data_IF_190196872113
#
_entry.id   IF_190196872113
#
_cell.length_a   1.000
_cell.length_b   1.000
_cell.length_c   1.000
_cell.angle_alpha   90.00
_cell.angle_beta   90.00
_cell.angle_gamma   90.00
#
_symmetry.space_group_name_H-M   'P 1'
#
loop_
_entity.id
_entity.type
_entity.pdbx_description
1 polymer ?
#
# COMPACT_ATOMS: atom_id res chain seq x y z
N UNK A 1 -1.12 19.79 -22.97
CA UNK A 1 -1.92 20.02 -21.91
C UNK A 1 -3.14 20.61 -22.13
N UNK A 2 -4.20 19.85 -21.76
CA UNK A 2 -5.58 20.42 -21.85
C UNK A 2 -5.71 22.23 -21.01
N UNK A 3 -5.69 23.02 -21.59
CA UNK A 3 -6.23 24.55 -21.41
C UNK A 3 -7.64 23.87 -20.02
N UNK A 4 -7.55 23.72 -18.53
CA UNK A 4 -8.48 24.17 -17.89
C UNK A 4 -8.94 25.24 -18.09
N UNK A 5 -10.49 26.00 -18.25
CA UNK A 5 -10.57 26.81 -18.30
C UNK A 5 -10.38 27.83 -16.80
N UNK A 6 -10.11 28.89 -16.45
CA UNK A 6 -9.85 29.99 -15.33
C UNK A 6 -8.80 29.60 -14.54
N UNK A 7 -7.46 28.63 -15.42
CA UNK A 7 -6.65 28.58 -15.03
C UNK A 7 -5.53 29.54 -15.48
N UNK A 8 -4.63 30.45 -14.42
CA UNK A 8 -3.89 31.21 -14.90
C UNK A 8 -2.27 30.82 -15.18
N UNK A 9 -1.50 30.76 -16.69
CA UNK A 9 -0.28 30.51 -16.61
C UNK A 9 0.52 30.05 -15.74
N UNK A 10 1.71 29.53 -15.30
CA UNK A 10 2.81 29.92 -13.86
C UNK A 10 3.97 30.88 -14.86
N UNK A 11 4.03 31.25 -13.93
CA UNK A 11 5.57 32.74 -14.56
C UNK A 11 6.51 32.19 -13.65
N UNK A 12 7.49 31.98 -14.49
CA UNK A 12 8.95 31.42 -13.93
C UNK A 12 9.69 32.68 -14.02
N UNK A 13 10.12 32.74 -12.91
CA UNK A 13 11.18 34.49 -12.63
C UNK A 13 12.47 33.84 -12.40
N UNK A 14 13.05 33.02 -12.81
CA UNK A 14 14.50 32.78 -12.43
C UNK A 14 15.11 32.98 -14.00
N UNK A 15 16.37 33.62 -14.18
CA UNK A 15 17.07 33.55 -15.95
C UNK A 15 17.33 32.64 -16.33
N UNK A 16 17.67 30.64 -15.33
CA UNK A 16 17.79 29.93 -15.66
C UNK A 16 16.74 29.33 -16.36
N UNK A 17 15.35 30.07 -16.27
CA UNK A 17 14.04 29.18 -16.80
C UNK A 17 14.42 30.19 -18.67
N UNK A 18 14.69 31.07 -18.86
CA UNK A 18 14.86 31.37 -20.33
C UNK A 18 14.30 30.72 -21.77
N UNK A 19 15.30 29.50 -21.50
CA UNK A 19 14.46 28.33 -22.65
C UNK A 19 12.89 28.08 -22.18
N UNK A 20 12.27 27.98 -20.83
CA UNK A 20 11.43 27.54 -20.74
C UNK A 20 10.28 29.13 -21.05
N UNK A 21 10.38 30.04 -21.02
CA UNK A 21 10.09 31.41 -21.75
C UNK A 21 9.14 31.67 -22.84
N UNK A 22 9.71 30.44 -23.60
CA UNK A 22 9.22 30.20 -24.85
C UNK A 22 7.53 29.70 -24.90
N UNK A 23 7.61 28.76 -23.87
CA UNK A 23 6.25 28.49 -23.41
C UNK A 23 4.98 28.37 -22.49
N UNK A 24 4.18 27.99 -22.61
CA UNK A 24 2.90 29.04 -21.97
C UNK A 24 2.58 27.02 -20.92
N UNK A 25 2.48 27.39 -19.81
CA UNK A 25 2.73 26.21 -18.79
C UNK A 25 1.63 26.49 -17.41
N UNK A 26 0.49 25.39 -17.48
CA UNK A 26 -0.53 25.25 -16.53
C UNK A 26 0.15 24.55 -15.33
N UNK A 27 -0.46 24.93 -14.43
CA UNK A 27 -0.18 23.54 -13.17
C UNK A 27 -1.38 22.40 -13.37
N UNK A 28 -0.85 21.29 -13.46
CA UNK A 28 -1.89 19.78 -13.79
C UNK A 28 -2.84 19.86 -12.03
N UNK A 29 -4.32 20.12 -12.58
CA UNK A 29 -5.12 20.05 -11.69
C UNK A 29 -4.92 18.54 -10.70
N UNK A 30 -5.41 18.69 -9.23
CA UNK A 30 -5.01 17.99 -8.60
C UNK A 30 -6.35 17.89 -7.83
N UNK A 31 -6.72 16.09 -7.43
CA UNK A 31 -7.74 16.03 -6.81
C UNK A 31 -8.46 16.68 -5.36
N UNK A 32 -7.17 17.38 -4.56
CA UNK A 32 -7.67 17.90 -3.55
C UNK A 32 -7.23 19.63 -3.96
N UNK A 33 -7.43 19.97 -4.77
CA UNK A 33 -7.76 21.52 -5.05
C UNK A 33 -6.35 22.08 -5.71
N UNK A 34 -6.78 23.31 -6.03
CA UNK A 34 -5.10 24.08 -6.79
C UNK A 34 -4.32 24.22 -5.78
N UNK A 35 -4.66 24.17 -4.02
CA UNK A 35 -3.51 24.55 -3.09
C UNK A 35 -2.05 23.41 -3.58
N UNK A 36 -2.71 22.15 -3.89
CA UNK A 36 -1.88 20.52 -4.08
C UNK A 36 -1.19 20.23 -5.21
N UNK A 37 -0.05 19.57 -5.18
CA UNK A 37 0.54 19.31 -6.53
C UNK A 37 0.61 17.78 -6.86
N UNK A 38 0.45 17.58 -8.38
CA UNK A 38 0.45 16.40 -8.92
C UNK A 38 1.88 15.65 -8.81
N UNK A 39 2.98 16.12 -8.13
CA UNK A 39 3.69 15.08 -7.72
C UNK A 39 4.61 15.52 -9.09
N UNK A 40 5.79 14.90 -8.52
CA UNK A 40 6.97 14.08 -9.92
C UNK A 40 5.98 13.57 -11.33
N UNK A 41 5.81 14.52 -12.68
CA UNK A 41 5.69 13.76 -13.97
C UNK A 41 6.45 11.89 -13.75
N UNK A 42 7.92 12.11 -13.39
CA UNK A 42 8.40 10.51 -13.54
C UNK A 42 7.93 9.65 -12.42
N UNK A 43 7.02 9.72 -11.98
CA UNK A 43 6.81 9.08 -10.79
C UNK A 43 6.38 7.71 -11.57
N UNK A 44 6.42 6.86 -10.63
CA UNK A 44 6.10 5.63 -10.67
C UNK A 44 4.33 5.44 -10.92
N UNK A 45 3.93 6.17 -10.02
CA UNK A 45 2.42 6.65 -10.78
C UNK A 45 1.98 6.81 -11.87
N UNK A 46 2.89 7.40 -12.58
CA UNK A 46 1.91 7.45 -14.21
C UNK A 46 2.17 6.69 -15.01
N UNK A 47 3.02 5.59 -15.02
CA UNK A 47 3.52 4.71 -15.66
C UNK A 47 2.12 3.80 -16.28
N UNK A 48 1.29 3.14 -15.12
CA UNK A 48 -0.35 2.78 -15.81
C UNK A 48 -1.36 3.51 -16.64
N UNK A 49 -0.55 4.74 -16.46
CA UNK A 49 -1.67 5.63 -17.71
C UNK A 49 -1.17 5.92 -18.89
N UNK A 50 0.03 5.32 -18.86
CA UNK A 50 0.72 5.37 -20.13
C UNK A 50 0.52 4.26 -20.31
N UNK A 51 0.58 3.35 -20.04
CA UNK A 51 0.75 1.57 -20.76
C UNK A 51 -0.84 1.59 -20.98
N UNK A 52 -1.86 2.10 -20.25
CA UNK A 52 -3.12 1.92 -20.60
C UNK A 52 -3.73 2.95 -21.59
N UNK A 53 -2.31 4.01 -22.35
CA UNK A 53 -3.37 4.68 -23.34
C UNK A 53 -4.03 5.96 -22.72
N UNK A 54 -3.88 5.67 -21.38
CA UNK A 54 -4.77 7.31 -20.85
C UNK A 54 -4.10 8.76 -20.94
N UNK A 55 -2.83 8.71 -20.47
CA UNK A 55 -1.66 9.87 -20.80
C UNK A 55 -1.47 9.72 -22.07
N UNK A 56 -1.50 10.58 -22.84
CA UNK A 56 -0.76 10.43 -23.99
C UNK A 56 -0.13 11.93 -24.57
N UNK A 57 0.52 11.82 -25.14
CA UNK A 57 1.00 13.32 -26.15
C UNK A 57 0.34 14.13 -26.55
N UNK A 58 0.16 15.47 -26.69
CA UNK A 58 -0.74 15.85 -27.52
C UNK A 58 -0.18 16.37 -28.37
N UNK A 59 1.47 16.39 -28.80
CA UNK A 59 2.05 16.65 -29.91
C UNK A 59 1.56 15.68 -30.95
N UNK A 60 1.53 16.76 -32.60
CA UNK A 60 0.94 16.27 -33.46
C UNK A 60 1.68 14.79 -33.81
N UNK A 61 3.35 15.34 -34.30
CA UNK A 61 4.03 14.02 -34.38
C UNK A 61 3.98 12.98 -33.55
N UNK A 62 3.63 11.30 -33.59
CA UNK A 62 3.68 10.36 -33.16
C UNK A 62 4.86 10.38 -32.25
N UNK A 63 5.84 10.87 -32.93
CA UNK A 63 7.19 9.93 -32.76
C UNK A 63 7.99 11.03 -31.38
N UNK A 64 7.50 12.22 -31.23
CA UNK A 64 7.63 12.68 -29.84
C UNK A 64 6.83 12.52 -28.39
N UNK A 65 5.54 11.62 -28.75
CA UNK A 65 4.47 11.25 -27.98
C UNK A 65 5.30 9.34 -27.09
N UNK A 66 5.99 9.27 -28.53
CA UNK A 66 6.63 7.73 -28.63
C UNK A 66 8.14 7.76 -27.19
N UNK A 67 9.17 8.94 -28.40
CA UNK A 67 10.37 9.30 -27.12
C UNK A 67 9.75 9.88 -25.58
N UNK A 68 8.68 10.72 -25.50
CA UNK A 68 8.05 11.14 -23.96
C UNK A 68 7.93 9.85 -23.23
N UNK A 69 7.73 8.73 -23.82
CA UNK A 69 6.92 7.28 -23.24
C UNK A 69 8.69 6.49 -22.84
N UNK A 70 9.40 6.39 -23.90
CA UNK A 70 10.41 6.11 -23.71
C UNK A 70 11.35 6.71 -22.52
N UNK A 71 11.20 7.73 -22.79
CA UNK A 71 12.04 8.61 -21.50
C UNK A 71 11.28 7.98 -19.99
N UNK A 72 10.21 8.23 -19.89
CA UNK A 72 9.40 8.16 -18.78
C UNK A 72 9.45 6.35 -18.43
N UNK A 73 9.77 5.31 -19.20
CA UNK A 73 10.27 3.86 -19.15
C UNK A 73 11.20 3.80 -18.60
N UNK A 74 12.52 4.55 -19.30
CA UNK A 74 13.86 4.64 -18.79
C UNK A 74 14.31 4.80 -18.01
N UNK A 75 13.70 6.18 -17.09
CA UNK A 75 13.65 6.99 -15.88
C UNK A 75 13.23 5.98 -14.76
N UNK A 76 11.91 5.26 -14.88
CA UNK A 76 11.91 4.20 -14.07
C UNK A 76 12.20 2.86 -14.13
N UNK A 77 13.03 2.53 -14.87
CA UNK A 77 14.09 1.52 -14.98
C UNK A 77 14.92 1.97 -14.67
N UNK A 78 15.91 2.88 -14.75
CA UNK A 78 17.13 3.83 -13.73
C UNK A 78 16.85 3.46 -12.85
N UNK A 79 15.61 4.26 -12.57
CA UNK A 79 15.41 4.26 -10.60
C UNK A 79 15.53 3.07 -9.83
N UNK A 80 14.77 2.22 -10.57
CA UNK A 80 14.84 0.67 -9.48
C UNK A 80 15.91 0.06 -9.96
N UNK A 81 16.92 0.20 -10.87
CA UNK A 81 18.02 -0.38 -10.60
C UNK A 81 19.14 0.19 -10.18
N UNK A 82 18.85 1.10 -9.69
CA UNK A 82 19.86 2.04 -9.02
C UNK A 82 19.80 1.59 -7.57
N UNK A 83 18.35 1.79 -6.89
CA UNK A 83 17.88 1.61 -5.53
C UNK A 83 18.20 0.24 -5.54
N UNK A 84 18.16 -0.64 -6.41
CA UNK A 84 18.34 -2.26 -6.20
C UNK A 84 19.78 -2.56 -6.06
N UNK A 85 20.85 -1.96 -6.47
CA UNK A 85 22.45 -2.11 -6.61
C UNK A 85 22.99 -1.49 -5.34
N UNK A 86 22.37 0.28 -5.14
CA UNK A 86 22.60 0.62 -3.88
C UNK A 86 22.68 -0.42 -2.52
N UNK A 87 21.03 -1.31 -2.40
CA UNK A 87 20.50 -2.10 -1.28
C UNK A 87 21.72 -3.43 -1.54
N UNK A 88 22.15 -3.93 -2.78
CA UNK A 88 22.74 -5.03 -2.56
C UNK A 88 24.30 -4.46 -2.47
N UNK A 89 24.89 -3.51 -2.49
CA UNK A 89 26.57 -3.29 -2.41
C UNK A 89 26.53 -2.70 -1.37
N UNK A 90 25.33 -2.75 -0.29
CA UNK A 90 25.59 -2.17 0.63
C UNK A 90 25.32 -3.35 1.80
N UNK A 91 25.13 -4.85 1.30
CA UNK A 91 25.39 -6.23 1.64
C UNK A 91 26.53 -6.49 2.15
N UNK A 92 26.56 -7.35 3.36
CA UNK A 92 28.15 -7.78 3.80
C UNK A 92 27.85 -8.96 2.90
N UNK A 93 29.01 -8.82 2.29
CA UNK A 93 29.85 -10.39 1.17
C UNK A 93 31.08 -10.73 2.07
N UNK A 94 30.97 -11.68 1.83
CA UNK A 94 32.05 -12.74 2.01
C UNK A 94 32.82 -13.16 0.72
N UNK A 95 34.11 -12.75 0.11
CA UNK A 95 34.98 -12.93 -0.96
C UNK A 95 34.92 -14.50 -1.25
N UNK A 96 35.02 -15.20 -1.86
CA UNK A 96 35.69 -16.37 -1.66
C UNK A 96 37.34 -16.23 -2.13
N UNK A 97 38.30 -16.69 -0.99
CA UNK A 97 39.74 -16.32 -1.28
C UNK A 97 40.05 -15.25 -0.84
N UNK A 98 39.19 -14.31 0.01
CA UNK A 98 39.74 -13.36 0.97
C UNK A 98 39.86 -13.01 2.34
N UNK A 99 39.62 -14.76 2.77
CA UNK A 99 39.99 -14.80 3.88
C UNK A 99 40.30 -16.26 4.03
N UNK A 100 41.37 -17.10 4.56
CA UNK A 100 41.39 -18.40 4.93
C UNK A 100 39.72 -19.40 4.77
N UNK A 101 38.98 -18.59 4.44
CA UNK A 101 37.47 -19.49 4.56
C UNK A 101 37.35 -20.20 3.12
N UNK A 102 37.42 -21.62 3.23
CA UNK A 102 37.38 -22.63 2.29
C UNK A 102 35.55 -22.44 1.82
N UNK A 103 34.98 -21.67 1.34
CA UNK A 103 33.52 -22.21 0.63
C UNK A 103 33.17 -23.24 0.36
N UNK A 104 34.25 -23.66 -0.13
CA UNK A 104 33.67 -25.41 -0.65
C UNK A 104 33.32 -25.17 -2.07
N UNK A 105 33.67 -24.04 -2.62
CA UNK A 105 33.21 -23.87 -4.10
C UNK A 105 33.75 -24.41 -4.90
N UNK A 106 33.55 -25.14 -6.08
CA UNK A 106 34.37 -25.60 -7.52
C UNK A 106 35.10 -24.34 -7.70
N UNK A 107 36.73 -24.91 -8.24
CA UNK A 107 37.33 -24.01 -8.74
C UNK A 107 36.81 -22.88 -10.39
N UNK A 108 36.58 -21.61 -10.11
CA UNK A 108 36.06 -21.21 -11.13
C UNK A 108 36.42 -19.50 -11.68
N UNK A 109 36.99 -19.88 -12.83
CA UNK A 109 37.67 -18.00 -12.95
C UNK A 109 37.25 -16.63 -13.15
N UNK A 110 35.36 -17.00 -12.26
CA UNK A 110 35.15 -15.77 -11.94
C UNK A 110 34.81 -15.20 -10.22
N UNK A 111 35.45 -14.36 -9.78
CA UNK A 111 34.96 -13.75 -7.77
C UNK A 111 33.69 -14.71 -7.86
N UNK A 112 33.83 -14.98 -7.09
CA UNK A 112 32.55 -15.41 -6.01
C UNK A 112 32.55 -15.13 -4.50
N UNK A 113 31.29 -14.75 -4.30
CA UNK A 113 31.25 -14.99 -2.81
C UNK A 113 29.99 -14.83 -1.85
N UNK A 114 29.59 -15.07 -0.65
CA UNK A 114 28.37 -14.82 -0.27
C UNK A 114 27.82 -13.99 0.41
N UNK A 115 26.26 -13.62 -0.07
CA UNK A 115 25.90 -12.10 0.57
C UNK A 115 25.50 -13.06 1.91
N UNK A 116 25.59 -12.20 2.99
CA UNK A 116 25.28 -12.45 4.37
C UNK A 116 23.35 -11.57 4.72
N UNK A 117 22.79 -12.46 4.54
CA UNK A 117 21.51 -11.58 4.99
C UNK A 117 21.10 -11.33 6.28
N UNK A 118 21.33 -9.38 6.44
CA UNK A 118 20.96 -8.63 7.37
C UNK A 118 19.47 -8.74 7.99
N UNK A 119 19.30 -9.84 8.55
CA UNK A 119 17.46 -9.78 9.17
C UNK A 119 17.31 -8.89 10.09
N UNK A 120 16.92 -7.86 10.45
CA UNK A 120 16.46 -7.28 11.29
C UNK A 120 15.08 -7.53 12.06
N UNK A 121 14.78 -8.28 12.70
CA UNK A 121 13.61 -8.60 13.80
C UNK A 121 12.90 -7.20 13.94
N UNK A 122 12.23 -6.76 14.10
CA UNK A 122 11.34 -6.11 14.91
C UNK A 122 11.51 -4.29 13.77
N UNK A 123 11.96 -4.72 12.69
CA UNK A 123 13.07 -3.44 12.18
C UNK A 123 11.88 -2.13 11.80
N UNK A 124 10.54 -2.45 11.95
CA UNK A 124 9.73 -1.45 11.61
C UNK A 124 8.98 -1.45 13.18
N UNK A 125 8.42 -0.21 12.81
CA UNK A 125 7.65 0.15 13.74
C UNK A 125 5.86 -0.74 14.08
N UNK A 126 5.64 -1.61 13.35
CA UNK A 126 4.92 -2.94 13.13
C UNK A 126 5.49 -4.19 13.33
N UNK A 127 6.39 -3.69 14.19
CA UNK A 127 7.94 -4.97 14.54
C UNK A 127 7.83 -6.13 13.80
N UNK A 128 7.45 -5.83 12.25
CA UNK A 128 7.96 -6.70 11.08
C UNK A 128 9.74 -7.04 10.74
N UNK A 129 9.72 -7.72 10.58
CA UNK A 129 10.97 -8.01 10.05
C UNK A 129 11.80 -7.39 8.57
N UNK A 130 12.59 -6.89 8.67
CA UNK A 130 13.70 -6.24 7.34
C UNK A 130 15.03 -6.83 6.95
N UNK A 131 14.67 -7.20 5.71
CA UNK A 131 16.03 -7.59 5.07
C UNK A 131 16.37 -6.82 3.44
N UNK A 132 17.62 -6.17 3.36
CA UNK A 132 17.17 -5.57 1.76
C UNK A 132 17.35 -6.61 0.50
N UNK A 133 18.42 -7.31 0.83
CA UNK A 133 18.73 -8.33 -0.44
C UNK A 133 16.99 -9.13 -0.77
N UNK A 134 16.71 -10.18 0.11
CA UNK A 134 15.48 -10.91 -0.10
C UNK A 134 13.96 -10.39 -0.21
N UNK A 135 13.86 -8.96 0.24
CA UNK A 135 12.43 -8.68 0.62
C UNK A 135 12.10 -7.54 -1.54
N UNK A 136 13.66 -7.32 -1.41
CA UNK A 136 13.88 -6.51 -2.76
C UNK A 136 13.71 -7.73 -4.09
N UNK A 137 13.81 -8.64 -4.01
CA UNK A 137 13.67 -9.96 -5.08
C UNK A 137 12.58 -10.46 -4.79
N UNK A 138 11.85 -10.43 -3.99
CA UNK A 138 10.51 -11.52 -3.68
C UNK A 138 9.72 -10.39 -3.95
N UNK A 139 9.70 -9.07 -3.79
CA UNK A 139 8.68 -8.05 -4.38
C UNK A 139 8.62 -7.77 -6.04
N UNK A 140 9.55 -8.65 -6.78
CA UNK A 140 9.66 -8.52 -7.95
C UNK A 140 8.38 -9.66 -8.29
N UNK A 141 7.43 -8.48 -9.83
CA UNK A 141 6.46 -9.21 -10.35
C UNK A 141 6.54 -9.86 -11.71
N UNK A 142 5.77 -10.99 -11.95
CA UNK A 142 5.96 -10.89 -13.48
C UNK A 142 6.04 -10.21 -14.44
N UNK A 143 6.27 -9.35 -15.53
CA UNK A 143 6.21 -8.29 -16.21
C UNK A 143 6.62 -6.31 -15.74
N UNK A 144 6.75 -6.71 -14.38
CA UNK A 144 7.37 -5.51 -13.95
C UNK A 144 9.31 -5.03 -13.93
N UNK A 145 9.21 -3.97 -14.16
CA UNK A 145 11.07 -3.59 -14.18
C UNK A 145 11.48 -4.51 -12.80
N UNK A 146 12.68 -4.91 -12.94
CA UNK A 146 12.99 -5.80 -11.93
C UNK A 146 12.62 -7.03 -11.93
N UNK A 147 11.62 -7.51 -12.45
CA UNK A 147 11.29 -9.25 -12.33
C UNK A 147 12.51 -10.15 -12.63
N UNK A 148 13.86 -9.61 -13.11
CA UNK A 148 14.70 -10.68 -13.03
C UNK A 148 15.53 -10.97 -12.38
N UNK A 149 15.18 -10.27 -11.18
CA UNK A 149 16.08 -10.22 -10.04
C UNK A 149 15.48 -11.15 -8.97
N UNK A 150 14.31 -11.27 -9.09
CA UNK A 150 13.98 -12.61 -8.54
C UNK A 150 14.35 -14.18 -9.00
N UNK A 151 14.45 -14.00 -10.56
CA UNK A 151 15.01 -15.35 -11.21
C UNK A 151 16.57 -15.27 -10.92
N UNK A 152 17.10 -14.63 -10.88
CA UNK A 152 18.57 -15.02 -9.83
C UNK A 152 18.76 -15.97 -9.18
N UNK A 153 17.56 -15.87 -7.98
CA UNK A 153 17.71 -16.36 -6.85
C UNK A 153 17.51 -17.87 -7.28
N UNK A 154 18.87 -18.81 -7.23
CA UNK A 154 18.21 -20.23 -7.20
C UNK A 154 18.71 -21.15 -6.38
N UNK A 155 17.90 -22.03 -6.05
CA UNK A 155 18.99 -23.22 -5.25
C UNK A 155 19.87 -23.59 -5.87
N UNK A 156 20.53 -24.09 -5.14
CA UNK A 156 21.75 -25.17 -5.75
C UNK A 156 21.25 -26.70 -6.08
N UNK A 157 21.87 -27.33 -7.05
CA UNK A 157 22.02 -28.31 -7.81
C UNK A 157 21.20 -29.41 -6.52
N UNK A 158 20.52 -30.28 -6.47
CA UNK A 158 19.58 -30.91 -5.61
C UNK A 158 18.90 -30.51 -4.43
N UNK A 159 18.94 -29.19 -4.09
CA UNK A 159 18.39 -28.85 -3.26
C UNK A 159 16.95 -27.56 -3.90
N UNK A 160 15.93 -27.49 -3.15
CA UNK A 160 14.97 -26.62 -3.40
C UNK A 160 14.27 -25.35 -2.54
N UNK A 161 14.35 -24.27 -2.96
CA UNK A 161 13.89 -23.53 -1.90
C UNK A 161 11.77 -23.66 -1.89
N UNK A 162 11.92 -23.45 -0.90
CA UNK A 162 10.68 -23.91 -0.10
C UNK A 162 9.87 -22.55 0.35
N UNK A 163 9.13 -21.57 0.21
CA UNK A 163 8.78 -20.70 1.04
C UNK A 163 6.89 -21.14 0.88
N UNK A 164 6.18 -20.32 2.21
CA UNK A 164 4.84 -20.53 2.79
C UNK A 164 4.66 -18.81 2.82
N UNK A 165 3.43 -18.53 2.53
CA UNK A 165 2.85 -17.29 2.76
C UNK A 165 1.29 -16.95 3.26
N UNK A 166 0.87 -16.51 4.46
CA UNK A 166 -0.42 -16.92 4.51
C UNK A 166 -1.10 -15.68 4.12
N UNK A 167 -2.30 -16.47 3.20
CA UNK A 167 -3.40 -15.76 2.41
C UNK A 167 -4.31 -14.43 3.04
N UNK A 168 -3.83 -13.55 2.51
CA UNK A 168 -4.96 -12.28 3.19
C UNK A 168 -4.70 -12.07 4.98
N UNK A 169 -3.76 -12.53 5.75
CA UNK A 169 -3.54 -12.65 6.90
C UNK A 169 -4.16 -11.70 7.88
N UNK A 170 -4.07 -10.28 7.57
CA UNK A 170 -4.60 -9.40 8.41
C UNK A 170 -6.42 -9.34 7.90
N UNK A 171 -6.44 -9.77 6.96
CA UNK A 171 -8.17 -9.89 6.84
C UNK A 171 -8.79 -11.64 7.84
N UNK A 172 -7.86 -12.11 7.63
CA UNK A 172 -8.37 -13.16 8.16
C UNK A 172 -8.38 -13.15 10.03
N UNK A 173 -7.46 -12.47 10.53
CA UNK A 173 -7.48 -12.12 11.77
C UNK A 173 -8.74 -10.96 12.09
N UNK A 174 -8.89 -10.07 11.39
CA UNK A 174 -9.97 -9.47 11.41
C UNK A 174 -11.95 -9.92 11.41
N UNK A 175 -11.31 -11.15 10.60
CA UNK A 175 -12.42 -12.23 10.46
C UNK A 175 -12.95 -12.84 11.76
N UNK A 176 -11.63 -13.58 12.32
CA UNK A 176 -11.87 -14.50 13.62
C UNK A 176 -11.95 -13.41 14.61
N UNK A 177 -11.35 -12.35 14.63
CA UNK A 177 -11.79 -11.58 15.64
C UNK A 177 -13.19 -11.00 15.70
N UNK A 178 -13.95 -10.36 14.39
CA UNK A 178 -15.87 -10.69 13.92
C UNK A 178 -16.24 -11.90 14.42
N UNK A 179 -15.88 -12.92 14.20
CA UNK A 179 -16.66 -14.46 14.55
C UNK A 179 -16.69 -14.59 15.81
N UNK A 180 -15.35 -14.31 16.65
CA UNK A 180 -15.43 -14.60 18.12
C UNK A 180 -16.53 -14.26 18.95
N UNK A 181 -17.48 -13.23 18.64
CA UNK A 181 -18.62 -12.49 19.44
C UNK A 181 -19.71 -13.60 19.31
N UNK A 182 -19.60 -14.89 18.40
CA UNK A 182 -20.15 -16.19 17.84
C UNK A 182 -19.88 -17.33 18.92
N UNK A 183 -18.77 -17.31 18.63
CA UNK A 183 -18.09 -18.20 19.29
C UNK A 183 -18.23 -19.18 17.79
N UNK A 184 -17.79 -18.87 16.76
CA UNK A 184 -17.86 -19.93 15.35
C UNK A 184 -17.67 -19.47 14.15
N UNK A 185 -16.52 -19.84 13.86
CA UNK A 185 -15.59 -18.66 12.40
C UNK A 185 -16.69 -19.35 11.10
N UNK A 186 -16.63 -18.46 10.67
CA UNK A 186 -17.77 -18.35 9.60
C UNK A 186 -19.30 -17.45 9.69
N UNK A 187 -19.12 -17.29 11.03
CA UNK A 187 -20.54 -16.61 11.64
C UNK A 187 -20.94 -15.18 10.64
N UNK A 188 -19.84 -14.15 10.89
CA UNK A 188 -20.04 -13.24 10.16
C UNK A 188 -19.57 -13.48 8.62
N UNK A 189 -20.45 -12.09 8.06
CA UNK A 189 -20.03 -12.03 6.21
C UNK A 189 -18.75 -11.61 5.96
N UNK A 190 -17.63 -11.14 6.64
CA UNK A 190 -15.80 -11.57 6.39
C UNK A 190 -15.89 -12.53 6.96
N UNK A 191 -15.94 -13.21 7.78
CA UNK A 191 -15.32 -14.52 8.37
C UNK A 191 -16.14 -16.10 7.56
N UNK A 192 -17.19 -15.49 6.89
CA UNK A 192 -17.66 -16.54 5.68
C UNK A 192 -16.97 -16.18 4.64
N UNK A 193 -16.93 -14.75 4.05
CA UNK A 193 -16.16 -14.72 2.66
C UNK A 193 -14.29 -15.26 2.68
N UNK A 194 -14.08 -15.21 4.10
CA UNK A 194 -12.63 -15.65 4.07
C UNK A 194 -12.30 -16.87 4.27
N UNK A 195 -13.52 -17.84 5.09
CA UNK A 195 -13.24 -18.81 5.43
C UNK A 195 -13.84 -19.97 4.10
N UNK A 196 -14.56 -19.58 3.63
CA UNK A 196 -15.19 -20.62 2.74
C UNK A 196 -15.57 -19.93 1.07
N UNK A 197 -14.67 -18.73 0.65
CA UNK A 197 -14.96 -17.35 0.05
C UNK A 197 -13.86 -18.19 -1.03
N UNK A 198 -14.08 -18.93 -1.91
CA UNK A 198 -13.16 -18.97 -3.13
C UNK A 198 -13.03 -17.83 -4.49
N UNK A 199 -11.87 -17.61 -4.82
CA UNK A 199 -11.61 -16.34 -5.94
C UNK A 199 -11.72 -16.90 -7.17
N UNK A 200 -11.30 -18.37 -7.43
CA UNK A 200 -12.03 -19.21 -8.86
C UNK A 200 -13.49 -18.93 -9.30
N UNK A 201 -14.43 -18.88 -7.81
CA UNK A 201 -15.80 -18.98 -7.89
C UNK A 201 -16.40 -16.89 -7.57
N UNK A 202 -15.44 -16.48 -7.35
CA UNK A 202 -15.41 -14.91 -7.18
C UNK A 202 -16.53 -14.65 -5.70
N UNK A 203 -16.44 -15.54 -4.79
CA UNK A 203 -17.14 -15.46 -3.42
C UNK A 203 -15.96 -15.33 -2.53
N UNK A 204 -14.95 -14.72 -2.65
CA UNK A 204 -13.98 -14.44 -1.61
C UNK A 204 -14.47 -12.82 -1.71
N UNK A 205 -13.60 -12.38 -0.43
CA UNK A 205 -14.15 -10.72 0.26
C UNK A 205 -13.58 -9.51 -0.98
N UNK A 206 -12.40 -10.41 -2.02
CA UNK A 206 -12.03 -8.99 -2.49
C UNK A 206 -12.78 -8.77 -4.00
N UNK A 207 -13.24 -10.30 -4.29
CA UNK A 207 -14.58 -10.76 -5.50
C UNK A 207 -15.47 -10.04 -5.55
N UNK A 208 -16.38 -10.17 -4.16
CA UNK A 208 -17.33 -9.56 -3.47
C UNK A 208 -17.77 -8.26 -3.79
N UNK A 209 -16.26 -7.55 -3.01
CA UNK A 209 -15.84 -6.42 -2.77
C UNK A 209 -16.06 -5.38 -4.52
N UNK A 210 -15.37 -6.10 -5.25
CA UNK A 210 -14.81 -5.52 -6.55
C UNK A 210 -16.23 -5.92 -7.15
N UNK A 211 -17.27 -6.80 -7.25
CA UNK A 211 -18.78 -6.36 -7.88
C UNK A 211 -19.15 -5.31 -7.46
N UNK A 212 -19.66 -5.38 -6.25
CA UNK A 212 -19.93 -4.16 -5.54
C UNK A 212 -19.62 -2.76 -6.50
N UNK A 213 -18.60 -2.85 -6.34
CA UNK A 213 -17.76 -1.34 -6.18
C UNK A 213 -17.58 -0.95 -7.99
N UNK A 214 -17.89 -1.84 -8.69
CA UNK A 214 -17.54 -1.98 -10.05
C UNK A 214 -16.00 -2.25 -10.86
N UNK A 215 -15.45 -2.39 -9.45
CA UNK A 215 -13.67 -2.24 -10.05
C UNK A 215 -13.21 -3.93 -10.27
N UNK A 216 -11.57 -4.20 -10.66
CA UNK A 216 -11.00 -5.11 -10.76
C UNK A 216 -10.83 -5.44 -9.35
N UNK A 217 -10.22 -7.14 -9.17
CA UNK A 217 -10.36 -8.03 -7.91
C UNK A 217 -8.69 -6.86 -7.47
N UNK A 218 -7.94 -6.77 -8.08
CA UNK A 218 -6.92 -6.47 -7.44
C UNK A 218 -6.93 -5.14 -6.62
N UNK A 219 -7.53 -4.11 -7.57
CA UNK A 219 -8.39 -2.63 -7.10
C UNK A 219 -8.87 -2.70 -6.00
N UNK A 220 -10.43 -3.67 -5.37
CA UNK A 220 -10.99 -3.76 -4.59
C UNK A 220 -9.94 -4.96 -3.28
N UNK A 221 -8.64 -5.54 -3.55
CA UNK A 221 -7.80 -5.73 -2.64
C UNK A 221 -7.42 -4.43 -1.76
N UNK A 222 -6.58 -3.74 -2.44
CA UNK A 222 -6.15 -2.27 -2.22
C UNK A 222 -7.06 -2.00 -1.93
N UNK A 223 -8.53 -1.93 -1.67
CA UNK A 223 -9.64 -1.06 -1.10
C UNK A 223 -10.18 -1.58 0.17
N UNK A 224 -9.88 -3.01 0.70
CA UNK A 224 -9.91 -3.52 1.64
C UNK A 224 -9.07 -3.45 2.65
N UNK A 225 -7.95 -3.16 1.92
CA UNK A 225 -6.40 -3.45 3.23
C UNK A 225 -6.28 -1.86 3.59
N UNK A 226 -6.79 -0.74 2.76
CA UNK A 226 -6.67 0.32 3.14
C UNK A 226 -7.45 0.55 4.00
N UNK A 227 -9.32 -0.22 3.79
CA UNK A 227 -10.03 0.00 4.80
C UNK A 227 -10.24 -0.07 6.30
N UNK A 228 -9.33 -1.87 6.14
CA UNK A 228 -9.02 -2.13 7.88
C UNK A 228 -7.70 -1.40 8.33
N UNK A 229 -7.19 -0.74 7.43
CA UNK A 229 -6.41 0.49 7.96
C UNK A 229 -6.47 1.57 8.82
N UNK A 230 -7.85 1.85 8.20
CA UNK A 230 -8.40 3.26 8.80
C UNK A 230 -8.86 4.03 7.84
N UNK A 231 -8.03 3.65 6.52
CA UNK A 231 -8.93 4.41 5.75
C UNK A 231 -10.22 5.26 6.00
N UNK A 232 -10.24 6.72 5.80
CA UNK A 232 -11.35 7.28 5.76
C UNK A 232 -12.43 7.10 4.55
N UNK A 233 -13.59 7.58 4.30
CA UNK A 233 -14.32 7.60 3.15
C UNK A 233 -13.62 8.18 1.89
N UNK A 234 -13.06 9.35 2.08
CA UNK A 234 -12.52 10.23 0.97
C UNK A 234 -11.07 9.60 0.56
N UNK A 235 -10.42 9.19 1.32
CA UNK A 235 -9.74 7.91 0.53
C UNK A 235 -10.22 6.70 -0.04
N UNK A 236 -10.87 5.94 -0.01
CA UNK A 236 -12.18 4.72 -0.58
C UNK A 236 -12.37 5.95 -1.89
N UNK A 237 -12.78 7.40 -1.81
CA UNK A 237 -13.54 7.88 -2.94
C UNK A 237 -11.98 8.16 -3.86
N UNK A 238 -10.89 8.42 -3.78
CA UNK A 238 -9.97 8.41 -4.68
C UNK A 238 -9.70 7.21 -4.80
N UNK A 239 -9.74 6.23 -4.42
CA UNK A 239 -9.40 4.84 -4.93
C UNK A 239 -10.60 4.47 -6.07
N UNK A 240 -11.91 4.88 -6.00
CA UNK A 240 -12.94 4.65 -6.84
C UNK A 240 -12.44 5.27 -8.23
N UNK A 241 -12.34 6.55 -8.03
CA UNK A 241 -12.06 7.53 -9.42
C UNK A 241 -10.64 6.80 -9.91
N UNK A 242 -9.66 6.54 -8.88
CA UNK A 242 -8.46 6.17 -9.85
C UNK A 242 -8.77 4.41 -10.43
N UNK A 243 -9.38 3.76 -10.01
CA UNK A 243 -9.90 2.37 -10.58
C UNK A 243 -10.68 2.71 -11.59
N UNK A 244 -12.16 3.69 -11.73
CA UNK A 244 -12.75 4.18 -12.61
C UNK A 244 -12.64 5.29 -12.86
N UNK A 245 -11.89 6.13 -13.89
CA UNK A 245 -11.63 7.71 -13.84
C UNK A 245 -13.12 8.04 -14.73
N UNK A 246 -13.93 7.82 -15.77
CA UNK A 246 -15.30 7.85 -15.62
C UNK A 246 -16.36 7.94 -14.50
N UNK A 247 -15.90 7.36 -13.75
CA UNK A 247 -16.59 7.89 -12.62
C UNK A 247 -17.17 9.07 -11.99
N UNK A 248 -18.34 9.95 -11.76
CA UNK A 248 -18.49 11.64 -11.12
C UNK A 248 -18.07 11.07 -9.65
N UNK A 249 -17.86 12.55 -9.27
CA UNK A 249 -17.33 12.15 -7.94
C UNK A 249 -18.29 11.86 -7.23
N UNK A 250 -19.47 12.21 -7.40
CA UNK A 250 -20.68 12.00 -6.63
C UNK A 250 -20.80 10.65 -6.75
N UNK A 251 -20.87 10.20 -7.70
CA UNK A 251 -21.08 9.10 -7.72
C UNK A 251 -20.20 7.61 -7.35
N UNK A 252 -19.27 8.62 -7.06
CA UNK A 252 -17.78 7.57 -5.92
C UNK A 252 -18.21 8.49 -4.45
N UNK A 253 -18.64 9.38 -4.06
CA UNK A 253 -19.01 9.23 -2.81
C UNK A 253 -19.93 8.49 -2.42
N UNK A 254 -21.22 8.33 -3.19
CA UNK A 254 -22.36 7.62 -3.00
C UNK A 254 -22.01 6.07 -2.67
N UNK A 255 -21.07 5.62 -3.50
CA UNK A 255 -20.78 4.35 -3.46
C UNK A 255 -19.93 4.09 -1.97
N UNK A 256 -18.72 5.10 -1.80
CA UNK A 256 -17.89 4.46 -0.69
C UNK A 256 -18.97 4.56 0.87
N UNK A 257 -20.19 5.94 0.79
CA UNK A 257 -20.64 5.79 2.09
C UNK A 257 -21.76 4.80 1.92
N UNK A 258 -22.32 4.16 0.75
CA UNK A 258 -23.33 3.08 0.89
C UNK A 258 -22.59 2.16 1.91
N UNK A 259 -21.30 1.05 0.91
CA UNK A 259 -20.06 0.38 1.15
C UNK A 259 -19.76 0.65 2.41
N UNK A 260 -19.66 1.56 3.71
CA UNK A 260 -18.94 2.31 4.44
C UNK A 260 -20.22 1.84 5.74
N UNK A 261 -21.24 2.61 5.49
CA UNK A 261 -22.34 2.50 6.02
C UNK A 261 -23.17 0.98 6.38
N UNK A 262 -22.91 0.04 5.56
CA UNK A 262 -22.96 -1.75 5.15
C UNK A 262 -21.98 -2.26 6.59
N UNK A 263 -21.22 -1.99 5.93
CA UNK A 263 -20.31 -2.41 6.29
C UNK A 263 -19.20 -1.86 7.48
N UNK A 264 -18.98 -1.14 8.06
CA UNK A 264 -18.66 -0.35 9.39
C UNK A 264 -19.46 0.23 10.19
N UNK A 265 -20.66 0.70 9.33
CA UNK A 265 -22.01 0.89 10.31
C UNK A 265 -22.07 2.51 10.30
N UNK A 266 -22.89 2.86 10.88
CA UNK A 266 -22.92 4.96 12.01
C UNK A 266 -22.45 4.71 13.02
N UNK A 267 -21.67 6.33 12.76
CA UNK A 267 -20.63 6.40 14.61
C UNK A 267 -21.79 6.79 15.33
N UNK A 268 -21.85 6.26 16.31
CA UNK A 268 -22.84 7.20 17.42
C UNK A 268 -21.94 8.42 17.56
N UNK A 269 -22.87 9.78 17.83
CA UNK A 269 -22.53 10.85 18.48
C UNK A 269 -22.24 10.58 19.46
N UNK A 270 -20.81 10.87 20.04
CA UNK A 270 -20.78 10.93 21.41
C UNK A 270 -21.21 11.33 22.63
N UNK A 271 -21.92 10.50 23.25
CA UNK A 271 -23.18 11.18 24.20
C UNK A 271 -22.87 10.80 25.29
N UNK A 272 -23.73 11.19 26.53
CA UNK A 272 -23.18 11.02 27.75
C UNK A 272 -23.66 9.28 28.43
N UNK A 273 -23.89 8.77 27.64
CA UNK A 273 -24.23 7.36 27.63
C UNK A 273 -23.57 6.34 28.09
N UNK A 274 -22.80 6.40 26.59
CA UNK A 274 -21.59 5.66 26.18
C UNK A 274 -20.50 6.03 26.68
N UNK A 275 -20.01 6.99 27.08
CA UNK A 275 -18.93 8.05 27.45
C UNK A 275 -17.45 7.61 26.09
N UNK A 276 -17.48 6.86 24.77
CA UNK A 276 -17.23 6.84 23.54
C UNK A 276 -18.04 6.84 22.33
N UNK A 277 -16.98 7.52 21.27
CA UNK A 277 -17.45 7.05 20.28
C UNK A 277 -18.11 5.28 20.08
N UNK A 278 -19.05 5.14 18.83
CA UNK A 278 -18.39 3.44 18.63
C UNK A 278 -19.57 3.13 16.99
N UNK A 279 -19.11 2.42 16.39
CA UNK A 279 -19.80 1.73 15.54
C UNK A 279 -20.91 0.99 15.30
N UNK A 280 -22.30 0.93 15.22
CA UNK A 280 -22.92 -0.19 15.17
C UNK A 280 -23.56 -0.29 14.04
N UNK A 281 -24.45 -1.00 13.53
CA UNK A 281 -25.31 -1.31 12.24
C UNK A 281 -24.90 -1.86 10.72
N UNK A 282 -23.60 -1.70 11.27
CA UNK A 282 -22.49 -2.48 9.95
C UNK A 282 -22.14 -3.95 10.14
N UNK A 283 -22.02 -4.74 9.04
CA UNK A 283 -21.34 -6.01 9.12
C UNK A 283 -20.31 -6.61 10.28
N UNK A 284 -19.50 -5.22 9.95
CA UNK A 284 -17.85 -5.25 10.68
C UNK A 284 -18.32 -4.40 11.69
N UNK A 285 -19.25 -3.56 12.42
CA UNK A 285 -18.78 -2.61 13.65
C UNK A 285 -18.37 -3.46 14.49
N UNK A 286 -18.50 -4.32 15.21
CA UNK A 286 -17.41 -5.09 16.48
C UNK A 286 -16.11 -5.45 16.03
N UNK A 287 -15.88 -5.53 14.33
CA UNK A 287 -14.28 -5.87 14.50
C UNK A 287 -13.89 -4.27 14.17
N UNK A 288 -14.09 -3.06 13.84
CA UNK A 288 -14.03 -1.43 14.16
C UNK A 288 -13.76 -1.30 15.19
N UNK A 289 -15.04 -1.90 16.15
CA UNK A 289 -14.86 -1.04 17.07
C UNK A 289 -13.58 -1.55 18.50
N UNK A 290 -13.19 -3.06 18.35
CA UNK A 290 -12.30 -3.67 18.62
C UNK A 290 -10.56 -3.02 18.46
N UNK A 291 -10.92 -2.99 17.20
CA UNK A 291 -9.46 -2.31 16.35
C UNK A 291 -9.43 -0.60 16.94
N UNK A 292 -10.30 0.08 17.29
CA UNK A 292 -10.37 1.58 18.11
C UNK A 292 -10.12 1.32 19.20
N UNK A 293 -10.53 0.14 20.07
CA UNK A 293 -10.40 -0.05 21.27
C UNK A 293 -8.95 -0.05 22.07
N UNK A 294 -8.31 -1.16 20.95
CA UNK A 294 -6.98 -1.24 21.30
C UNK A 294 -6.43 0.05 20.70
N UNK A 295 -6.53 0.24 19.47
CA UNK A 295 -5.66 2.15 19.02
C UNK A 295 -6.17 2.91 20.27
N UNK A 296 -6.75 3.17 21.10
CA UNK A 296 -7.04 4.24 22.33
C UNK A 296 -6.76 3.39 23.61
N UNK A 297 -6.38 2.46 23.81
CA UNK A 297 -5.73 2.08 24.75
C UNK A 297 -4.43 2.76 25.38
N UNK A 298 -4.58 2.90 26.48
CA UNK A 298 -3.15 3.38 27.08
C UNK A 298 -2.00 2.57 27.20
N UNK A 299 -2.30 0.69 27.52
CA UNK A 299 -1.31 -0.28 27.04
C UNK A 299 -1.69 -1.16 25.89
N UNK A 300 -1.83 -0.35 24.91
CA UNK A 300 -2.31 -1.46 23.85
C UNK A 300 -2.03 -2.75 23.36
N UNK A 301 -2.77 -3.99 23.66
CA UNK A 301 -2.53 -5.24 23.53
C UNK A 301 -2.90 -5.83 22.08
N UNK A 302 -2.42 -6.80 21.48
CA UNK A 302 -2.85 -7.72 20.69
C UNK A 302 -3.55 -8.28 20.80
N UNK A 303 -5.24 -8.31 20.28
CA UNK A 303 -5.99 -9.48 20.39
C UNK A 303 -6.29 -10.86 20.57
N UNK A 304 -5.81 -11.68 20.51
CA UNK A 304 -6.02 -12.93 21.21
C UNK A 304 -4.52 -13.87 22.04
N UNK A 305 -3.34 -13.11 21.57
CA UNK A 305 -2.52 -13.72 22.19
C UNK A 305 -1.76 -11.97 23.63
N UNK A 306 -2.61 -11.63 23.70
CA UNK A 306 -2.33 -10.44 24.79
C UNK A 306 -1.54 -9.66 24.57
N UNK A 307 -0.31 -9.77 23.49
CA UNK A 307 1.14 -9.18 23.84
C UNK A 307 1.47 -7.75 23.54
N UNK A 308 2.04 -6.94 24.43
CA UNK A 308 2.31 -5.76 24.21
C UNK A 308 2.47 -5.08 23.11
N UNK A 309 1.55 -4.13 22.48
CA UNK A 309 1.98 -3.57 21.24
C UNK A 309 3.06 -2.28 21.47
N UNK A 310 4.39 -1.94 20.55
CA UNK A 310 5.38 -1.42 20.69
C UNK A 310 5.39 -0.05 21.33
N UNK A 311 5.58 1.01 22.55
CA UNK A 311 5.26 2.07 23.06
C UNK A 311 5.49 2.71 22.02
N UNK A 312 5.91 3.13 21.10
CA UNK A 312 5.32 4.38 20.09
C UNK A 312 4.11 4.36 19.43
N UNK A 313 3.30 3.38 19.60
CA UNK A 313 2.27 3.13 19.58
C UNK A 313 1.10 3.41 20.91
N UNK A 314 1.92 3.83 22.17
CA UNK A 314 1.13 4.48 23.23
C UNK A 314 0.37 5.76 23.40
N UNK A 315 -0.48 5.83 23.63
CA UNK A 315 -1.42 7.31 23.36
C UNK A 315 -0.34 8.38 24.06
N UNK A 316 0.52 8.02 25.08
CA UNK A 316 2.17 9.67 25.27
C UNK A 316 2.51 9.91 24.48
N UNK A 317 3.27 8.93 22.75
CA UNK A 317 3.76 9.56 22.14
C UNK A 317 3.26 10.00 20.76
N UNK A 318 1.55 10.50 20.85
CA UNK A 318 0.94 10.63 20.14
C UNK A 318 0.84 12.45 19.78
N UNK A 319 1.31 12.92 18.68
CA UNK A 319 0.88 14.33 19.02
C UNK A 319 -0.34 14.54 19.07
N UNK A 320 -0.35 15.46 20.92
CA UNK A 320 -1.25 16.00 21.37
C UNK A 320 -1.50 17.67 19.95
N UNK A 321 -2.53 17.04 19.40
CA UNK A 321 -3.07 18.86 18.75
C UNK A 321 -3.53 19.54 19.99
N UNK A 322 -3.15 20.85 19.90
CA UNK A 322 -3.05 21.92 20.67
C UNK A 322 -5.17 21.80 21.22
N UNK A 323 -5.32 21.54 22.27
CA UNK A 323 -6.33 21.37 23.01
C UNK A 323 -7.79 20.97 22.78
N UNK A 324 -7.60 19.64 21.47
CA UNK A 324 -8.89 18.94 21.34
C UNK A 324 -8.50 17.24 22.40
N UNK A 325 -8.87 16.36 22.93
CA UNK A 325 -8.82 15.03 23.12
C UNK A 325 -9.03 14.43 21.72
N UNK A 326 -7.75 13.86 20.79
CA UNK A 326 -8.56 13.25 19.56
C UNK A 326 -8.61 11.55 20.00
N UNK A 327 -10.25 11.55 19.46
CA UNK A 327 -11.17 10.34 20.20
C UNK A 327 -11.03 9.43 18.91
N UNK A 328 -10.33 9.64 18.04
CA UNK A 328 -9.93 8.95 16.71
C UNK A 328 -8.86 8.80 16.38
N UNK A 329 -7.83 8.38 15.90
CA UNK A 329 -6.53 7.94 15.88
C UNK A 329 -6.91 6.94 14.49
N UNK A 330 -6.67 7.39 12.97
CA UNK A 330 -6.43 6.28 12.42
C UNK A 330 -4.76 5.80 12.01
N UNK A 331 -3.87 6.79 12.35
CA UNK A 331 -2.50 6.08 12.57
C UNK A 331 -2.17 4.89 12.83
N UNK A 332 -2.80 5.13 14.41
CA UNK A 332 -2.59 3.45 15.34
C UNK A 332 -3.52 2.72 14.40
N UNK A 333 -4.66 2.70 14.52
CA UNK A 333 -5.57 1.50 13.13
C UNK A 333 -4.51 0.76 12.36
N UNK A 334 -4.12 1.96 11.56
CA UNK A 334 -3.23 1.07 10.66
C UNK A 334 -2.13 0.30 10.78
N UNK A 335 -1.60 0.41 12.50
CA UNK A 335 -0.79 -0.29 13.00
C UNK A 335 -0.83 -1.22 14.00
N UNK A 336 -2.10 -1.08 14.46
CA UNK A 336 -2.99 -2.32 15.26
C UNK A 336 -2.74 -3.75 14.26
N UNK A 337 -3.65 -3.11 13.09
CA UNK A 337 -3.89 -4.79 12.18
C UNK A 337 -2.59 -5.83 12.27
N UNK A 338 -1.19 -5.21 11.77
CA UNK A 338 -0.12 -5.88 11.32
C UNK A 338 0.39 -6.27 12.39
N UNK A 339 0.34 -5.45 13.68
CA UNK A 339 0.68 -6.15 14.43
C UNK A 339 0.00 -7.25 15.38
N UNK A 340 -0.80 -7.45 14.88
CA UNK A 340 -1.98 -8.14 15.96
C UNK A 340 -1.44 -9.81 16.12
N UNK A 341 -0.38 -10.10 15.02
CA UNK A 341 -0.15 -11.50 14.39
C UNK A 341 1.67 -11.69 15.04
#
# INVERSE_FOLDING_TARGET
VQRVEGQTPLVFSHAADAALKRGVFYKLPHADGDGSNVGNPFSKGFLPLLESGRLQSLHPSRASGDAARGALEMNAQCSYWISARDRIERQVVVWDGEAETRMGFAPHDERRGLILPQVITMGTVTRRAIEKTWLTASNAKRNRIGSELKSMVKAPRGWSIVGADVDSEELWICSVMGDAQFGIHGATAIGWMTLEGAKAQGTDLHSKTASILGTKRDQAKVFNYSRIYGAGIRHAMHLLLKANPSMQIDEAARRAKQLYAATKGQATRGDAYFGRRFWYGGSESFVFNKLEEIALSEHPRTPALDCGITAALSRQYLPRARGEQQDYMPSRINWVVPVSY
#
